data_IF_886497705544
#
_entry.id   IF_886497705544
#
_cell.length_a   1.000
_cell.length_b   1.000
_cell.length_c   1.000
_cell.angle_alpha   90.00
_cell.angle_beta   90.00
_cell.angle_gamma   90.00
#
_symmetry.space_group_name_H-M   'P 1'
#
loop_
_entity.id
_entity.type
_entity.pdbx_description
1 polymer ?
#
# COMPACT_ATOMS: atom_id res chain seq x y z
N UNK A 1 30.49 -24.48 73.16
CA UNK A 1 31.65 -24.17 72.26
C UNK A 1 30.40 -23.56 71.44
N UNK A 2 29.58 -22.53 71.89
CA UNK A 2 28.67 -22.18 71.03
C UNK A 2 28.45 -20.47 71.12
N UNK A 3 29.92 -19.93 70.76
CA UNK A 3 30.07 -18.52 70.50
C UNK A 3 30.57 -18.54 69.06
N UNK A 4 31.07 -19.54 68.45
CA UNK A 4 31.54 -19.32 67.23
C UNK A 4 30.10 -19.74 66.26
N UNK A 5 29.39 -20.08 66.34
CA UNK A 5 28.18 -21.30 65.64
C UNK A 5 27.13 -19.72 65.43
N UNK A 6 27.29 -19.17 66.51
CA UNK A 6 26.16 -17.87 66.33
C UNK A 6 26.74 -16.77 65.77
N UNK A 7 28.04 -16.89 64.76
CA UNK A 7 28.70 -15.56 64.05
C UNK A 7 29.07 -16.51 63.07
N UNK A 8 28.80 -17.73 62.64
CA UNK A 8 28.77 -18.46 61.48
C UNK A 8 27.81 -18.03 60.92
N UNK A 9 26.55 -18.46 61.38
CA UNK A 9 24.93 -18.27 61.34
C UNK A 9 24.52 -16.32 60.71
N UNK A 10 24.95 -15.61 61.43
CA UNK A 10 24.84 -14.39 61.56
C UNK A 10 25.23 -14.03 60.25
N UNK A 11 26.72 -14.48 59.95
CA UNK A 11 26.84 -13.89 58.83
C UNK A 11 26.61 -14.65 57.55
N UNK A 12 26.42 -16.11 57.14
CA UNK A 12 25.41 -16.52 56.73
C UNK A 12 24.28 -15.84 55.92
N UNK A 13 23.39 -15.27 57.06
CA UNK A 13 22.05 -14.87 56.75
C UNK A 13 22.54 -13.23 56.00
N UNK A 14 23.47 -12.21 56.75
CA UNK A 14 23.91 -11.54 55.97
C UNK A 14 24.42 -11.44 54.56
N UNK A 15 25.11 -12.50 54.62
CA UNK A 15 25.40 -12.73 52.80
C UNK A 15 24.18 -13.17 52.11
N UNK A 16 23.57 -14.13 52.66
CA UNK A 16 22.00 -13.96 52.10
C UNK A 16 20.95 -12.63 51.67
N UNK A 17 20.78 -11.59 52.67
CA UNK A 17 19.92 -10.33 52.85
C UNK A 17 20.92 -9.18 52.02
N UNK A 18 22.50 -9.82 51.43
CA UNK A 18 22.73 -9.01 50.48
C UNK A 18 23.27 -9.02 49.14
N UNK A 19 22.93 -10.52 49.17
CA UNK A 19 23.05 -11.35 48.05
C UNK A 19 21.85 -11.28 46.93
N UNK A 20 20.46 -11.43 47.93
CA UNK A 20 19.20 -11.22 47.00
C UNK A 20 19.04 -9.76 46.56
N UNK A 21 19.67 -8.74 46.95
CA UNK A 21 18.85 -7.23 45.88
C UNK A 21 19.97 -6.83 45.26
N UNK A 22 21.65 -8.02 45.03
CA UNK A 22 22.20 -7.92 44.30
C UNK A 22 22.22 -8.78 42.88
N UNK A 23 21.54 -9.90 43.02
CA UNK A 23 20.70 -10.44 42.32
C UNK A 23 19.40 -9.93 41.49
N UNK A 24 18.67 -9.49 42.54
CA UNK A 24 17.22 -8.87 41.69
C UNK A 24 17.77 -7.75 40.88
N UNK A 25 18.46 -6.38 41.31
CA UNK A 25 19.24 -5.99 40.59
C UNK A 25 19.72 -6.38 39.58
N UNK A 26 20.86 -7.60 39.07
CA UNK A 26 21.76 -7.79 38.09
C UNK A 26 19.85 -8.08 36.96
N UNK A 27 19.00 -9.05 37.60
CA UNK A 27 17.91 -9.19 36.88
C UNK A 27 17.76 -8.30 36.03
N UNK A 28 17.08 -7.28 36.70
CA UNK A 28 16.39 -6.22 36.27
C UNK A 28 17.23 -5.29 35.20
N UNK A 29 18.38 -5.42 35.55
CA UNK A 29 19.64 -5.02 34.26
C UNK A 29 19.69 -5.89 32.59
N UNK A 30 19.59 -6.89 33.49
CA UNK A 30 19.54 -8.21 32.48
C UNK A 30 18.13 -7.57 31.15
N UNK A 31 16.86 -8.02 31.91
CA UNK A 31 15.61 -7.88 31.77
C UNK A 31 15.71 -6.38 31.07
N UNK A 32 16.47 -4.78 30.99
CA UNK A 32 16.46 -4.17 30.66
C UNK A 32 17.17 -3.46 29.64
N UNK A 33 18.08 -4.04 29.70
CA UNK A 33 18.93 -4.71 28.43
C UNK A 33 18.41 -5.42 27.10
N UNK A 34 18.13 -6.49 27.50
CA UNK A 34 17.05 -7.27 26.54
C UNK A 34 15.58 -6.00 26.12
N UNK A 35 15.01 -5.57 26.98
CA UNK A 35 13.79 -4.41 26.29
C UNK A 35 14.86 -3.60 25.74
N UNK A 36 16.06 -2.92 25.66
CA UNK A 36 16.12 -1.84 25.12
C UNK A 36 16.85 -2.36 23.38
N UNK A 37 17.37 -3.77 23.78
CA UNK A 37 17.47 -4.30 22.42
C UNK A 37 16.64 -4.35 21.46
N UNK A 38 15.58 -5.08 21.99
CA UNK A 38 14.46 -5.35 21.61
C UNK A 38 13.46 -4.11 21.11
N UNK A 39 13.37 -3.15 21.45
CA UNK A 39 12.96 -1.65 21.07
C UNK A 39 13.63 -1.33 20.15
N UNK A 40 15.13 -1.16 20.40
CA UNK A 40 15.98 -0.48 19.52
C UNK A 40 15.88 -1.15 17.76
N UNK A 41 15.65 -2.53 17.64
CA UNK A 41 15.32 -3.27 16.65
C UNK A 41 14.30 -2.79 16.54
N UNK A 42 12.86 -2.64 16.98
CA UNK A 42 11.82 -2.37 16.23
C UNK A 42 11.76 -1.11 15.80
N UNK A 43 12.56 -0.26 16.24
CA UNK A 43 12.62 1.12 16.05
C UNK A 43 13.33 1.26 14.54
N UNK A 44 14.61 0.68 14.43
CA UNK A 44 15.26 0.52 13.30
C UNK A 44 14.25 -0.17 11.98
N UNK A 45 13.81 -1.36 12.79
CA UNK A 45 12.40 -1.45 11.50
C UNK A 45 11.68 -0.93 10.84
N UNK A 46 11.26 0.06 12.45
CA UNK A 46 9.74 1.07 11.38
C UNK A 46 10.70 2.24 11.09
N UNK A 47 11.70 2.64 11.31
CA UNK A 47 12.66 4.13 10.28
C UNK A 47 12.78 3.34 8.93
N UNK A 48 12.96 1.87 8.85
CA UNK A 48 12.87 1.58 7.65
C UNK A 48 11.56 1.39 6.97
N UNK A 49 10.77 0.94 7.39
CA UNK A 49 9.29 1.17 7.17
C UNK A 49 8.97 2.40 6.59
N UNK A 50 9.24 3.57 7.53
CA UNK A 50 8.63 4.93 7.52
C UNK A 50 9.27 5.82 6.50
N UNK A 51 11.26 5.32 6.07
CA UNK A 51 12.23 5.38 4.50
C UNK A 51 11.56 4.69 3.80
N UNK A 52 11.24 4.19 3.16
CA UNK A 52 11.06 3.04 2.69
C UNK A 52 9.61 3.83 1.90
N UNK A 53 8.59 4.30 2.63
CA UNK A 53 7.23 4.46 2.31
C UNK A 53 7.87 5.68 2.43
N UNK A 54 8.49 6.86 2.53
CA UNK A 54 8.56 8.17 2.14
C UNK A 54 9.12 8.23 0.74
N UNK A 55 10.65 7.12 0.48
CA UNK A 55 11.46 7.24 -1.07
C UNK A 55 10.14 6.94 -1.89
N UNK A 56 9.19 6.06 -1.44
CA UNK A 56 7.75 6.05 -2.33
C UNK A 56 7.06 8.04 -2.36
N UNK A 57 7.67 8.58 -3.50
CA UNK A 57 6.97 9.60 -3.95
C UNK A 57 5.67 9.40 -4.46
N UNK A 58 4.63 9.97 -3.32
CA UNK A 58 3.48 9.38 -3.91
C UNK A 58 3.57 10.80 -5.47
N UNK A 59 3.02 9.88 -6.04
CA UNK A 59 3.02 11.09 -7.64
C UNK A 59 2.03 11.97 -7.42
N UNK A 60 2.71 13.09 -7.35
CA UNK A 60 2.08 14.40 -7.33
C UNK A 60 1.01 14.83 -8.80
N UNK A 61 -0.36 14.57 -8.07
CA UNK A 61 -1.38 15.35 -8.89
C UNK A 61 -1.46 16.72 -9.13
N UNK A 62 -1.40 17.66 -10.05
CA UNK A 62 -1.91 18.49 -10.34
C UNK A 62 -3.32 19.02 -11.08
N UNK A 63 -4.00 19.87 -11.23
CA UNK A 63 -4.91 20.47 -11.24
C UNK A 63 -4.85 21.01 -12.82
N UNK A 64 -4.94 20.99 -14.00
CA UNK A 64 -4.86 21.30 -15.25
C UNK A 64 -6.42 21.38 -16.20
N UNK A 65 -6.42 21.99 -17.62
CA UNK A 65 -7.88 21.60 -18.34
C UNK A 65 -6.60 20.55 -19.25
N UNK A 66 -7.37 19.77 -19.92
CA UNK A 66 -7.56 19.23 -21.04
C UNK A 66 -8.93 18.89 -21.63
N UNK A 67 -7.81 19.44 -23.36
CA UNK A 67 -8.35 18.66 -24.78
C UNK A 67 -8.43 17.72 -25.35
N UNK A 68 -9.81 16.91 -25.46
CA UNK A 68 -10.18 15.83 -25.86
C UNK A 68 -9.59 15.77 -27.45
N UNK A 69 -8.45 15.52 -27.82
CA UNK A 69 -8.14 15.07 -29.49
C UNK A 69 -9.30 13.68 -30.05
N UNK A 70 -9.11 13.21 -29.27
CA UNK A 70 -9.79 12.02 -29.68
C UNK A 70 -10.77 11.04 -28.84
N UNK A 71 -11.40 10.43 -29.14
CA UNK A 71 -12.25 9.63 -28.33
C UNK A 71 -12.43 8.53 -28.62
N UNK A 72 -12.17 7.03 -28.15
CA UNK A 72 -12.41 5.01 -28.72
C UNK A 72 -13.06 4.84 -27.47
N UNK A 73 -13.86 2.90 -27.27
CA UNK A 73 -13.72 2.57 -26.74
C UNK A 73 -12.81 1.21 -26.58
N UNK A 74 -12.06 0.47 -25.99
CA UNK A 74 -11.13 -0.28 -25.98
C UNK A 74 -11.30 -1.22 -25.13
N UNK A 75 -10.35 -2.18 -24.82
CA UNK A 75 -10.44 -3.52 -24.01
C UNK A 75 -8.99 -3.24 -23.58
N UNK A 76 -9.24 -3.06 -21.96
CA UNK A 76 -8.47 -2.91 -21.14
C UNK A 76 -8.03 -4.02 -20.67
N UNK A 77 -6.71 -4.51 -19.62
CA UNK A 77 -6.44 -5.82 -19.19
C UNK A 77 -5.79 -4.97 -17.75
N UNK A 78 -6.13 -6.06 -16.69
CA UNK A 78 -5.49 -5.83 -15.48
C UNK A 78 -4.92 -6.53 -14.66
N UNK A 79 -3.82 -7.34 -14.51
CA UNK A 79 -3.24 -8.40 -14.21
C UNK A 79 -3.74 -8.72 -12.19
N UNK A 80 -4.51 -9.48 -12.28
CA UNK A 80 -5.25 -10.00 -11.12
C UNK A 80 -4.51 -11.33 -10.32
N UNK A 81 -4.08 -11.36 -9.17
CA UNK A 81 -3.18 -12.52 -8.40
C UNK A 81 -4.08 -12.65 -7.80
N UNK A 82 -4.58 -14.16 -7.42
CA UNK A 82 -5.35 -14.49 -6.36
C UNK A 82 -4.20 -14.98 -5.05
N UNK A 83 -4.56 -13.58 -3.95
CA UNK A 83 -3.47 -14.13 -2.91
C UNK A 83 -4.37 -14.89 -1.42
N UNK A 84 -4.53 -16.45 -2.17
CA UNK A 84 -5.64 -17.02 -1.14
C UNK A 84 -7.16 -16.89 -1.10
N UNK A 85 -7.68 -16.46 0.22
CA UNK A 85 -9.13 -16.85 0.47
C UNK A 85 -9.45 -15.15 0.47
N UNK A 86 -8.30 -14.19 0.13
CA UNK A 86 -8.54 -12.75 -0.08
C UNK A 86 -9.15 -12.34 -1.52
N UNK A 87 -9.68 -12.39 -1.91
CA UNK A 87 -10.23 -12.16 -3.21
C UNK A 87 -10.93 -10.61 -3.79
N UNK A 88 -9.98 -10.16 -5.06
CA UNK A 88 -9.60 -9.28 -5.47
C UNK A 88 -10.94 -8.01 -5.12
N UNK A 89 -10.91 -7.45 -4.01
CA UNK A 89 -12.09 -5.75 -3.61
C UNK A 89 -10.82 -4.86 -3.18
N UNK A 90 -9.96 -4.59 -4.23
CA UNK A 90 -8.84 -3.39 -3.81
C UNK A 90 -8.65 -3.00 -5.06
N UNK A 91 -8.22 -1.30 -4.69
CA UNK A 91 -7.49 -0.31 -5.38
C UNK A 91 -5.51 -0.54 -5.88
N UNK A 92 -5.45 -0.99 -4.51
CA UNK A 92 -4.07 -1.95 -4.30
C UNK A 92 -3.82 -3.34 -4.70
N UNK A 93 -3.75 -3.20 -5.73
CA UNK A 93 -3.49 -5.09 -6.17
C UNK A 93 -1.38 -5.28 -5.73
N UNK A 94 -1.37 -5.27 -4.84
CA UNK A 94 -0.42 -6.23 -4.71
C UNK A 94 0.53 -6.78 -5.73
N UNK A 95 1.20 -6.94 -6.05
CA UNK A 95 1.89 -8.17 -6.87
C UNK A 95 3.02 -8.60 -6.24
N UNK A 96 2.41 -10.21 -6.04
CA UNK A 96 4.05 -11.30 -5.98
C UNK A 96 5.36 -10.51 -6.72
N UNK A 97 6.63 -10.40 -6.56
CA UNK A 97 7.64 -10.18 -7.32
C UNK A 97 7.49 -11.81 -8.16
N UNK A 98 7.49 -12.66 -7.36
CA UNK A 98 8.06 -13.71 -7.83
C UNK A 98 7.19 -14.22 -8.58
N UNK A 99 7.31 -15.24 -10.04
CA UNK A 99 6.31 -15.28 -11.16
C UNK A 99 5.47 -16.64 -10.71
N UNK A 100 6.17 -17.70 -10.12
CA UNK A 100 5.26 -18.83 -9.48
C UNK A 100 4.58 -19.20 -8.16
N UNK A 101 4.28 -18.30 -7.37
CA UNK A 101 3.48 -18.71 -6.37
C UNK A 101 2.45 -18.34 -6.15
N UNK A 102 1.57 -17.64 -6.96
CA UNK A 102 0.10 -17.42 -7.07
C UNK A 102 -0.43 -17.43 -8.14
N UNK A 103 -1.96 -18.08 -8.63
CA UNK A 103 -2.62 -18.12 -9.90
C UNK A 103 -2.59 -16.57 -10.23
N UNK A 104 -2.20 -15.99 -11.01
CA UNK A 104 -2.47 -14.76 -11.63
C UNK A 104 -3.14 -15.00 -13.03
N UNK A 105 -4.35 -14.08 -13.35
CA UNK A 105 -5.13 -13.84 -14.93
C UNK A 105 -5.32 -12.71 -14.77
N UNK A 106 -5.74 -12.65 -16.45
CA UNK A 106 -5.95 -11.10 -16.88
C UNK A 106 -7.18 -10.94 -17.03
N UNK A 107 -7.72 -9.90 -16.47
CA UNK A 107 -8.59 -9.32 -16.07
C UNK A 107 -9.12 -8.50 -17.12
N UNK A 108 -10.03 -8.88 -18.16
CA UNK A 108 -10.54 -7.80 -19.20
C UNK A 108 -11.52 -7.17 -18.73
N UNK A 109 -11.79 -5.75 -19.36
CA UNK A 109 -12.85 -4.48 -19.01
C UNK A 109 -12.76 -3.98 -19.99
N UNK A 110 -14.24 -3.37 -20.60
CA UNK A 110 -14.50 -1.97 -21.35
C UNK A 110 -14.30 -0.86 -20.49
N UNK A 111 -13.58 0.04 -21.63
CA UNK A 111 -13.15 1.01 -20.98
C UNK A 111 -13.25 2.25 -22.30
N UNK A 112 -13.78 3.34 -21.58
CA UNK A 112 -13.50 4.67 -22.74
C UNK A 112 -12.19 5.31 -22.93
N UNK A 113 -11.64 5.04 -24.16
CA UNK A 113 -10.00 5.82 -23.94
C UNK A 113 -10.14 7.21 -24.51
N UNK A 114 -9.56 8.13 -24.03
CA UNK A 114 -9.53 9.58 -24.53
C UNK A 114 -7.98 10.13 -24.76
N UNK A 115 -7.71 10.37 -26.10
CA UNK A 115 -6.40 10.92 -26.45
C UNK A 115 -6.41 12.50 -25.75
N UNK A 116 -5.56 13.20 -24.90
CA UNK A 116 -6.24 14.34 -24.22
C UNK A 116 -5.01 15.17 -24.24
N UNK A 117 -4.92 16.43 -24.56
CA UNK A 117 -3.90 17.46 -24.62
C UNK A 117 -3.57 18.63 -23.59
N UNK A 118 -2.89 19.02 -22.85
CA UNK A 118 -3.10 19.27 -21.67
C UNK A 118 -1.48 20.22 -21.57
N UNK A 119 -1.61 21.27 -20.77
CA UNK A 119 -0.49 21.80 -19.97
C UNK A 119 0.07 21.19 -19.18
N UNK A 120 1.85 20.95 -19.13
CA UNK A 120 2.14 20.93 -18.05
C UNK A 120 2.83 22.04 -17.20
N UNK A 121 3.19 21.95 -15.88
CA UNK A 121 3.65 22.64 -14.87
C UNK A 121 4.89 24.01 -16.02
N UNK A 122 5.05 23.21 -16.44
CA UNK A 122 6.54 24.08 -17.32
C UNK A 122 5.89 24.90 -18.63
N UNK A 123 4.54 24.89 -18.63
CA UNK A 123 3.80 25.79 -19.67
C UNK A 123 3.64 24.73 -21.28
N UNK A 124 4.41 23.82 -20.99
CA UNK A 124 4.30 23.07 -22.57
C UNK A 124 3.31 22.15 -22.65
N UNK A 125 2.60 22.00 -24.03
CA UNK A 125 1.89 21.32 -24.03
C UNK A 125 1.71 19.55 -24.72
N UNK A 126 1.34 18.75 -23.65
CA UNK A 126 1.96 17.50 -23.98
C UNK A 126 0.40 16.70 -24.27
N UNK A 127 0.56 15.43 -24.70
CA UNK A 127 -0.39 14.25 -25.06
C UNK A 127 -0.14 13.53 -24.21
N UNK A 128 -1.45 13.09 -23.50
CA UNK A 128 -1.79 11.70 -22.67
C UNK A 128 -2.97 10.80 -22.78
N UNK A 129 -3.17 9.67 -22.33
CA UNK A 129 -4.18 8.92 -22.20
C UNK A 129 -5.14 9.19 -20.80
N UNK A 130 -6.66 9.40 -20.99
CA UNK A 130 -7.34 9.10 -20.09
C UNK A 130 -8.16 8.36 -20.30
N UNK A 131 -8.94 7.70 -18.87
CA UNK A 131 -9.86 6.60 -19.29
C UNK A 131 -10.76 6.26 -18.51
N UNK A 132 -11.94 5.73 -18.87
CA UNK A 132 -12.97 6.24 -17.97
C UNK A 132 -13.87 4.35 -18.24
N UNK A 133 -13.30 3.56 -17.22
CA UNK A 133 -12.81 3.78 -15.91
C UNK A 133 -11.27 3.55 -15.79
N UNK A 134 -10.98 4.58 -15.12
CA UNK A 134 -9.14 4.77 -15.15
C UNK A 134 -8.60 3.68 -14.41
N UNK A 135 -9.56 2.53 -13.65
CA UNK A 135 -8.94 1.26 -12.32
C UNK A 135 -9.54 0.41 -13.30
N UNK A 136 -9.26 -0.78 -12.85
CA UNK A 136 -9.88 -2.23 -12.66
C UNK A 136 -11.50 -2.32 -11.79
N UNK A 137 -12.62 -2.01 -12.23
CA UNK A 137 -13.40 -2.70 -11.29
C UNK A 137 -13.66 -3.88 -11.01
N UNK A 138 -14.39 -3.92 -9.98
CA UNK A 138 -14.87 -5.24 -9.77
C UNK A 138 -15.88 -6.26 -10.70
N UNK A 139 -16.36 -6.85 -10.22
CA UNK A 139 -16.84 -8.02 -11.73
C UNK A 139 -18.50 -7.48 -11.95
N UNK A 140 -19.10 -7.13 -10.52
CA UNK A 140 -20.75 -7.23 -10.33
C UNK A 140 -20.80 -5.74 -11.06
N UNK A 141 -19.99 -4.75 -11.04
CA UNK A 141 -20.07 -3.20 -11.60
C UNK A 141 -18.97 -2.70 -12.38
N UNK A 142 -18.42 -3.91 -13.38
CA UNK A 142 -17.76 -3.31 -14.66
C UNK A 142 -18.52 -3.08 -16.01
N UNK A 143 -17.97 -2.04 -16.38
CA UNK A 143 -19.11 -1.46 -17.41
C UNK A 143 -19.02 -2.36 -18.74
N UNK A 144 -19.94 -2.55 -19.32
CA UNK A 144 -20.01 -3.52 -20.38
C UNK A 144 -19.77 -2.20 -21.71
N UNK A 145 -19.71 -2.86 -23.18
CA UNK A 145 -19.19 -2.16 -24.01
C UNK A 145 -20.63 -1.01 -24.27
N UNK A 146 -21.22 -1.33 -24.19
CA UNK A 146 -22.08 -0.09 -24.31
C UNK A 146 -22.45 0.66 -23.11
N UNK A 147 -22.40 0.55 -22.06
CA UNK A 147 -21.76 1.52 -20.68
C UNK A 147 -20.53 2.84 -21.54
N UNK A 148 -19.56 1.33 -21.70
CA UNK A 148 -18.30 2.51 -22.34
C UNK A 148 -18.79 3.30 -23.11
N UNK A 149 -19.17 2.62 -24.31
CA UNK A 149 -19.74 3.59 -25.72
C UNK A 149 -20.65 5.17 -25.32
N UNK A 150 -21.23 4.87 -24.13
CA UNK A 150 -21.95 5.89 -23.53
C UNK A 150 -20.96 7.04 -22.69
N UNK A 151 -20.32 6.36 -21.79
CA UNK A 151 -19.40 7.19 -21.43
C UNK A 151 -18.15 8.13 -22.43
N UNK A 152 -18.08 7.32 -22.98
CA UNK A 152 -17.33 8.12 -25.00
C UNK A 152 -18.32 9.10 -25.48
N UNK A 153 -19.32 8.88 -25.17
CA UNK A 153 -20.14 9.78 -26.23
C UNK A 153 -20.65 11.19 -25.71
N UNK A 154 -20.67 10.90 -24.25
CA UNK A 154 -20.73 12.39 -23.13
C UNK A 154 -19.84 13.27 -23.44
N UNK A 155 -18.71 12.55 -23.68
CA UNK A 155 -17.45 14.14 -23.97
C UNK A 155 -17.18 13.85 -25.01
N UNK A 156 -16.92 15.14 -25.55
CA UNK A 156 -17.07 15.91 -26.77
C UNK A 156 -15.47 15.59 -27.14
N UNK A 157 -15.36 15.31 -28.66
CA UNK A 157 -14.29 15.76 -28.71
C UNK A 157 -13.65 17.19 -29.50
N UNK A 158 -12.61 17.90 -29.05
CA UNK A 158 -12.40 19.10 -29.01
C UNK A 158 -12.61 20.25 -28.39
N UNK A 159 -13.61 19.21 -27.08
CA UNK A 159 -13.53 20.49 -25.96
C UNK A 159 -13.01 20.31 -24.82
N UNK A 160 -12.01 21.17 -23.75
CA UNK A 160 -11.31 21.36 -22.84
C UNK A 160 -12.22 21.03 -21.35
N UNK A 161 -11.70 20.36 -21.19
CA UNK A 161 -12.62 19.89 -19.77
C UNK A 161 -11.32 20.05 -18.26
N UNK A 162 -11.86 20.21 -17.04
CA UNK A 162 -10.97 19.93 -16.04
C UNK A 162 -10.88 18.50 -15.50
N UNK A 163 -8.67 18.54 -15.52
CA UNK A 163 -7.60 17.34 -15.33
C UNK A 163 -7.16 17.30 -14.32
N UNK A 164 -6.77 16.22 -14.07
CA UNK A 164 -5.53 15.69 -12.86
C UNK A 164 -4.34 15.27 -13.75
N UNK A 165 -3.46 15.73 -14.25
CA UNK A 165 -2.07 15.04 -14.70
C UNK A 165 -1.08 14.61 -13.48
N UNK A 166 -0.59 13.64 -13.18
CA UNK A 166 0.42 13.43 -12.56
C UNK A 166 2.12 13.33 -13.12
N UNK A 167 2.49 14.10 -12.25
CA UNK A 167 4.12 14.21 -12.67
C UNK A 167 4.95 12.71 -12.67
N UNK A 168 6.02 12.62 -13.81
CA UNK A 168 5.97 11.20 -14.34
C UNK A 168 5.49 10.14 -15.13
N UNK A 169 3.91 10.49 -15.13
CA UNK A 169 3.55 9.62 -15.28
C UNK A 169 2.56 9.80 -17.09
N UNK A 170 2.44 9.73 -17.97
CA UNK A 170 1.81 9.77 -19.05
C UNK A 170 0.36 9.53 -18.91
N UNK A 171 -0.06 9.55 -17.19
CA UNK A 171 -2.01 9.62 -17.52
C UNK A 171 -2.58 10.38 -16.77
N UNK A 172 -4.12 10.93 -17.49
CA UNK A 172 -4.62 11.66 -16.65
C UNK A 172 -5.95 11.58 -16.30
N UNK A 173 -6.46 11.90 -15.10
CA UNK A 173 -8.28 12.04 -15.21
C UNK A 173 -8.58 13.01 -15.42
N UNK A 174 -9.86 12.59 -16.13
CA UNK A 174 -10.26 13.85 -16.40
C UNK A 174 -11.91 13.64 -15.18
N UNK A 175 -12.17 14.96 -14.53
CA UNK A 175 -13.08 15.02 -13.69
C UNK A 175 -14.61 14.00 -14.20
N UNK A 176 -14.94 12.95 -13.67
CA UNK A 176 -16.01 12.08 -13.55
C UNK A 176 -17.04 11.90 -12.80
N UNK A 177 -17.30 13.32 -12.17
CA UNK A 177 -18.37 13.26 -10.68
C UNK A 177 -20.00 12.17 -11.52
N UNK A 178 -20.15 11.17 -10.70
CA UNK A 178 -21.03 10.70 -10.50
C UNK A 178 -21.25 9.57 -11.64
N UNK A 179 -20.40 9.67 -12.90
CA UNK A 179 -20.58 8.76 -14.05
C UNK A 179 -20.66 7.15 -13.64
N UNK A 180 -19.46 6.33 -12.83
CA UNK A 180 -19.14 5.28 -12.28
C UNK A 180 -19.96 6.11 -10.97
N UNK A 181 -20.98 5.06 -10.60
CA UNK A 181 -21.09 4.99 -9.20
C UNK A 181 -20.67 3.69 -7.96
N UNK A 182 -19.40 2.70 -8.97
CA UNK A 182 -18.86 2.11 -8.31
C UNK A 182 -17.44 2.83 -8.50
N UNK A 183 -16.74 2.11 -7.30
CA UNK A 183 -14.94 2.54 -6.76
C UNK A 183 -14.53 0.99 -6.59
N UNK A 184 -13.49 1.11 -6.83
CA UNK A 184 -12.48 0.41 -6.37
C UNK A 184 -12.44 0.47 -4.72
N UNK A 185 -12.89 -0.49 -3.95
CA UNK A 185 -13.01 -0.66 -2.37
C UNK A 185 -11.31 -0.31 -1.87
N UNK A 186 -11.03 0.60 -0.92
CA UNK A 186 -9.47 0.41 -0.36
C UNK A 186 -9.60 -0.87 0.42
N UNK A 187 -8.67 -1.76 0.47
CA UNK A 187 -8.12 -2.79 1.58
C UNK A 187 -8.71 -2.26 2.84
N UNK A 188 -9.28 -2.51 4.16
CA UNK A 188 -9.04 -2.19 4.78
C UNK A 188 -7.43 -2.57 5.58
N UNK A 189 -7.30 -1.86 6.67
CA UNK A 189 -5.90 -1.91 7.22
C UNK A 189 -5.65 -3.81 7.72
N UNK A 190 -6.55 -4.21 8.27
CA UNK A 190 -6.12 -5.69 8.51
C UNK A 190 -6.41 -6.72 7.43
N UNK A 191 -7.22 -6.17 6.70
CA UNK A 191 -6.62 -6.86 5.15
C UNK A 191 -5.57 -6.27 4.75
N UNK A 192 -5.01 -5.52 4.17
CA UNK A 192 -3.60 -5.11 4.19
C UNK A 192 -2.35 -5.53 4.75
N UNK A 193 -2.81 -5.69 6.17
CA UNK A 193 -1.78 -6.58 6.99
C UNK A 193 -1.75 -8.19 6.74
N UNK A 194 -2.88 -8.47 6.83
CA UNK A 194 -3.14 -10.12 6.25
C UNK A 194 -2.26 -10.01 4.89
N UNK A 195 -2.39 -9.64 3.82
CA UNK A 195 -1.98 -9.48 2.96
C UNK A 195 -0.40 -9.67 2.36
N UNK A 196 -0.07 -8.46 3.24
CA UNK A 196 1.66 -9.02 3.66
C UNK A 196 2.38 -9.50 4.68
N UNK A 197 1.70 -10.81 5.03
CA UNK A 197 1.86 -11.46 5.93
C UNK A 197 1.85 -13.30 4.87
N UNK A 198 0.73 -12.96 3.85
CA UNK A 198 0.73 -13.66 3.43
C UNK A 198 1.78 -13.88 2.13
N UNK A 199 2.25 -12.48 2.08
CA UNK A 199 3.53 -12.23 1.04
C UNK A 199 4.51 -12.93 1.46
N UNK A 200 4.99 -12.31 3.00
CA UNK A 200 6.51 -12.62 3.82
C UNK A 200 6.35 -14.28 3.85
N UNK A 201 5.00 -14.47 4.36
CA UNK A 201 5.71 -16.48 4.58
C UNK A 201 5.37 -17.24 3.62
N UNK A 202 5.21 -16.96 1.87
CA UNK A 202 5.33 -17.37 0.97
C UNK A 202 6.49 -17.65 0.46
N UNK A 203 7.43 -16.61 0.52
CA UNK A 203 8.56 -15.92 -0.21
C UNK A 203 10.18 -16.83 0.77
N UNK A 204 9.60 -17.55 2.34
CA UNK A 204 10.32 -17.96 3.03
C UNK A 204 10.21 -19.44 2.63
N UNK A 205 9.12 -20.18 1.83
CA UNK A 205 9.08 -21.19 1.42
C UNK A 205 9.64 -21.88 -0.15
#
# INVERSE_FOLDING_TARGET
MDLADNQEEVEEKRKEEIREPTRFRRLLWILFFFFAFFSLSFSLLYLAVFLGNLSISSPISLPSQCKIVSSSVDLRSSKVCELGLLNYKAKHVLYPSERKKFRCRYDYYWASVFKVEYMDHSGQARLALAEAPNEALPSDCRPNFSAAWLTKDKFKVNKTYECWYTLGISKVHIYEDGFFDCQAKDPSTIEMFIRYLILEKKERK
#
